data_IF_953552868676
#
_entry.id   IF_953552868676
#
_cell.length_a   1.000
_cell.length_b   1.000
_cell.length_c   1.000
_cell.angle_alpha   90.00
_cell.angle_beta   90.00
_cell.angle_gamma   90.00
#
_symmetry.space_group_name_H-M   'P 1'
#
loop_
_entity.id
_entity.type
_entity.pdbx_description
1 polymer ?
#
# COMPACT_ATOMS: atom_id res chain seq x y z
N UNK A 1 12.05 -29.26 5.00
CA UNK A 1 11.10 -28.12 5.14
C UNK A 1 11.50 -27.53 5.50
N UNK A 2 11.72 -26.11 5.10
CA UNK A 2 12.37 -24.53 4.71
C UNK A 2 11.82 -23.55 6.47
N UNK A 3 13.20 -23.47 6.56
CA UNK A 3 12.57 -22.46 7.97
C UNK A 3 11.78 -21.94 8.25
N UNK A 4 10.97 -20.96 6.94
CA UNK A 4 10.02 -20.19 6.49
C UNK A 4 8.83 -20.98 6.73
N UNK A 5 8.69 -22.20 5.83
CA UNK A 5 7.45 -23.02 5.86
C UNK A 5 7.71 -23.52 7.59
N UNK A 6 8.53 -24.03 8.42
CA UNK A 6 8.03 -24.22 9.48
C UNK A 6 7.79 -22.95 10.57
N UNK A 7 8.03 -21.52 10.12
CA UNK A 7 7.38 -20.61 10.90
C UNK A 7 5.87 -20.65 10.57
N UNK A 8 5.64 -20.39 8.94
CA UNK A 8 4.18 -20.58 8.86
C UNK A 8 3.39 -21.21 9.31
N UNK A 9 3.99 -22.57 9.41
CA UNK A 9 3.40 -24.16 9.54
C UNK A 9 3.27 -23.79 11.21
N UNK A 10 4.03 -23.32 12.28
CA UNK A 10 3.91 -22.55 13.54
C UNK A 10 2.63 -21.90 13.57
N UNK A 11 3.29 -21.12 12.91
CA UNK A 11 2.35 -19.37 13.14
C UNK A 11 0.31 -19.86 12.71
N UNK A 12 0.60 -20.99 11.60
CA UNK A 12 -1.07 -22.07 11.68
C UNK A 12 -1.64 -22.31 12.87
N UNK A 13 -0.51 -22.87 13.14
CA UNK A 13 -1.11 -23.93 14.75
C UNK A 13 -1.36 -22.58 15.74
N UNK A 14 -0.81 -22.07 15.65
CA UNK A 14 -0.37 -20.92 17.45
C UNK A 14 -2.10 -19.67 16.87
N UNK A 15 -2.44 -19.78 16.18
CA UNK A 15 -3.52 -18.92 15.41
C UNK A 15 -4.58 -19.56 15.46
N UNK A 16 -4.85 -21.24 16.00
CA UNK A 16 -6.37 -21.86 15.54
C UNK A 16 -6.05 -22.29 14.60
N UNK A 17 -5.25 -22.30 13.27
CA UNK A 17 -5.55 -22.19 12.04
C UNK A 17 -5.05 -24.29 11.81
N UNK A 18 -5.30 -24.97 13.45
CA UNK A 18 -4.65 -26.25 13.10
C UNK A 18 -6.18 -26.86 11.96
N UNK A 19 -5.27 -27.35 11.16
CA UNK A 19 -5.68 -28.59 9.78
C UNK A 19 -7.04 -29.00 10.14
N UNK A 20 -8.23 -29.19 9.66
CA UNK A 20 -9.39 -29.83 9.63
C UNK A 20 -10.36 -29.41 10.28
N UNK A 21 -10.70 -28.92 11.63
CA UNK A 21 -12.35 -28.35 11.82
C UNK A 21 -12.18 -26.48 11.54
N UNK A 22 -11.64 -25.99 11.91
CA UNK A 22 -11.26 -24.46 11.74
C UNK A 22 -11.76 -24.16 10.26
N UNK A 23 -11.61 -24.68 9.38
CA UNK A 23 -11.77 -24.58 8.05
C UNK A 23 -13.02 -24.30 7.58
N UNK A 24 -13.56 -25.32 8.04
CA UNK A 24 -15.14 -25.37 7.76
C UNK A 24 -15.91 -23.93 8.72
N UNK A 25 -15.43 -23.66 9.66
CA UNK A 25 -15.94 -22.55 10.65
C UNK A 25 -15.74 -20.91 10.19
N UNK A 26 -14.38 -21.22 9.69
CA UNK A 26 -13.65 -19.76 9.36
C UNK A 26 -14.07 -19.33 7.66
N UNK A 27 -14.25 -20.99 7.01
CA UNK A 27 -15.35 -20.29 5.90
C UNK A 27 -16.15 -19.89 5.77
N UNK A 28 -17.21 -20.65 7.00
CA UNK A 28 -18.86 -20.06 7.22
C UNK A 28 -18.56 -18.38 7.99
N UNK A 29 -17.71 -17.92 8.72
CA UNK A 29 -17.47 -17.32 8.82
C UNK A 29 -16.51 -15.53 7.77
N UNK A 30 -15.76 -16.36 6.82
CA UNK A 30 -15.31 -15.76 5.73
C UNK A 30 -17.17 -15.31 4.85
N UNK A 31 -17.83 -16.28 5.23
CA UNK A 31 -19.37 -16.10 4.51
C UNK A 31 -19.89 -14.82 5.13
N UNK A 32 -19.71 -14.49 5.71
CA UNK A 32 -19.90 -13.00 6.53
C UNK A 32 -19.97 -11.72 5.94
N UNK A 33 -19.07 -11.82 4.95
CA UNK A 33 -18.96 -10.93 3.99
C UNK A 33 -19.77 -11.28 3.23
N UNK A 34 -21.06 -10.80 2.83
CA UNK A 34 -21.81 -11.29 1.82
C UNK A 34 -22.19 -10.61 0.78
N UNK A 35 -21.70 -11.41 -0.32
CA UNK A 35 -21.68 -10.65 -1.89
C UNK A 35 -22.79 -9.54 -1.80
N UNK A 36 -24.29 -9.68 -1.26
CA UNK A 36 -24.93 -8.65 -1.01
C UNK A 36 -24.92 -7.15 -0.31
N UNK A 37 -23.82 -7.54 1.11
CA UNK A 37 -23.21 -6.45 2.12
C UNK A 37 -22.00 -5.76 0.96
N UNK A 38 -21.46 -6.64 0.47
CA UNK A 38 -20.55 -6.22 -0.45
C UNK A 38 -20.74 -5.29 -1.80
N UNK A 39 -21.58 -5.62 -2.51
CA UNK A 39 -22.21 -4.86 -3.03
C UNK A 39 -22.51 -3.51 -2.74
N UNK A 40 -23.33 -3.14 -1.81
CA UNK A 40 -23.82 -2.61 -1.41
C UNK A 40 -23.03 -1.56 -0.57
N UNK A 41 -21.59 -1.94 0.29
CA UNK A 41 -20.60 -1.52 0.46
C UNK A 41 -19.94 -0.81 -1.00
N UNK A 42 -19.87 -1.44 -2.36
CA UNK A 42 -19.31 -0.61 -3.57
C UNK A 42 -20.20 0.38 -3.54
N UNK A 43 -21.58 -0.14 -4.24
CA UNK A 43 -22.38 1.04 -4.58
C UNK A 43 -22.37 2.58 -3.55
N UNK A 44 -22.09 2.46 -2.63
CA UNK A 44 -22.16 3.37 -1.51
C UNK A 44 -20.91 4.48 -1.43
N UNK A 45 -19.93 3.44 -1.86
CA UNK A 45 -18.54 3.80 -2.08
C UNK A 45 -18.35 4.52 -3.61
N UNK A 46 -19.19 4.19 -4.61
CA UNK A 46 -18.83 5.10 -5.54
C UNK A 46 -19.84 6.10 -5.40
N UNK A 47 -21.40 6.46 -4.83
CA UNK A 47 -21.87 7.20 -4.54
C UNK A 47 -20.90 8.46 -3.79
N UNK A 48 -20.45 8.12 -3.18
CA UNK A 48 -19.12 8.79 -2.50
C UNK A 48 -17.98 9.18 -2.94
N UNK A 49 -17.32 8.69 -4.12
CA UNK A 49 -16.75 9.21 -5.28
C UNK A 49 -17.11 10.14 -6.16
N UNK A 50 -18.72 9.99 -6.12
CA UNK A 50 -19.12 10.91 -7.01
C UNK A 50 -19.23 12.40 -6.18
N UNK A 51 -19.79 12.67 -4.95
CA UNK A 51 -19.15 13.53 -4.23
C UNK A 51 -18.07 14.27 -4.12
N UNK A 52 -17.26 13.02 -3.97
CA UNK A 52 -15.85 13.62 -3.70
C UNK A 52 -15.43 14.35 -5.55
N UNK A 53 -15.65 14.14 -6.50
CA UNK A 53 -15.38 14.39 -7.48
C UNK A 53 -16.18 16.02 -7.82
N UNK A 54 -17.64 15.75 -7.80
CA UNK A 54 -17.98 17.05 -7.61
C UNK A 54 -17.61 18.13 -6.81
N UNK A 55 -17.77 18.05 -5.86
CA UNK A 55 -16.74 18.77 -4.52
C UNK A 55 -15.03 19.29 -5.04
N UNK A 56 -14.68 18.72 -5.99
CA UNK A 56 -12.94 18.83 -5.71
C UNK A 56 -12.30 18.69 -7.39
N UNK A 57 -12.98 18.29 -8.27
CA UNK A 57 -12.49 17.97 -10.13
C UNK A 57 -12.08 19.80 -10.33
N UNK A 58 -12.64 20.24 -10.19
CA UNK A 58 -12.65 21.79 -10.70
C UNK A 58 -11.24 22.39 -10.13
N UNK A 59 -10.86 21.62 -8.97
CA UNK A 59 -9.50 22.36 -8.34
C UNK A 59 -8.36 21.23 -8.54
N UNK A 60 -8.76 20.34 -8.27
CA UNK A 60 -7.89 18.73 -8.81
C UNK A 60 -7.92 18.13 -10.16
N UNK A 61 -8.62 19.06 -11.01
CA UNK A 61 -8.80 18.63 -12.27
C UNK A 61 -9.17 16.92 -12.38
N UNK A 62 -8.65 16.43 -13.84
CA UNK A 62 -9.34 14.69 -14.52
C UNK A 62 -8.57 13.66 -13.29
N UNK A 63 -7.56 14.45 -12.44
CA UNK A 63 -6.98 13.45 -11.83
C UNK A 63 -7.95 13.23 -9.86
N UNK A 64 -8.88 14.02 -10.05
CA UNK A 64 -9.86 13.57 -8.45
C UNK A 64 -9.51 12.17 -7.53
N UNK A 65 -9.51 11.66 -9.10
CA UNK A 65 -9.55 10.08 -8.16
C UNK A 65 -8.32 9.68 -7.30
N UNK A 66 -7.15 9.80 -7.82
CA UNK A 66 -5.74 9.44 -7.14
C UNK A 66 -5.96 10.30 -5.75
N UNK A 67 -6.63 11.44 -5.90
CA UNK A 67 -6.65 12.57 -4.63
C UNK A 67 -7.55 11.46 -3.69
N UNK A 68 -8.71 11.38 -4.24
CA UNK A 68 -9.91 10.34 -3.86
C UNK A 68 -9.15 9.03 -2.76
N UNK A 69 -8.21 8.31 -4.00
CA UNK A 69 -7.64 7.26 -3.10
C UNK A 69 -6.67 7.52 -1.91
N UNK A 70 -6.13 8.37 -1.89
CA UNK A 70 -5.07 8.71 -0.59
C UNK A 70 -5.99 9.47 0.41
N UNK A 71 -6.85 9.80 0.13
CA UNK A 71 -7.70 10.57 1.24
C UNK A 71 -8.55 9.08 1.56
N UNK A 72 -8.93 8.64 1.14
CA UNK A 72 -9.71 6.93 1.59
C UNK A 72 -8.76 6.35 2.51
N UNK A 73 -7.04 6.32 1.95
CA UNK A 73 -6.08 5.31 2.83
C UNK A 73 -5.65 5.91 3.83
N UNK A 74 -5.65 7.66 3.99
CA UNK A 74 -5.06 7.92 5.29
C UNK A 74 -6.57 8.52 6.13
N UNK A 75 -7.55 8.00 5.93
CA UNK A 75 -8.92 8.04 6.67
C UNK A 75 -9.34 6.92 7.04
N UNK A 76 -8.81 5.46 6.80
CA UNK A 76 -8.83 4.57 7.19
C UNK A 76 -8.12 4.10 8.40
N UNK A 77 -8.06 3.14 9.02
CA UNK A 77 -7.57 2.49 10.39
C UNK A 77 -7.01 1.32 9.67
N UNK A 78 -5.86 0.89 9.40
CA UNK A 78 -5.04 0.00 8.74
C UNK A 78 -5.14 -1.09 9.71
N UNK A 79 -5.26 -0.64 10.88
CA UNK A 79 -4.92 -1.73 12.12
C UNK A 79 -6.35 -3.06 12.16
N UNK A 80 -7.35 -2.30 11.36
CA UNK A 80 -8.66 -2.94 11.57
C UNK A 80 -9.05 -4.17 10.34
N UNK A 81 -9.12 -4.65 10.30
CA UNK A 81 -9.82 -5.36 9.37
C UNK A 81 -11.64 -4.93 8.93
N UNK A 82 -11.48 -4.25 8.57
CA UNK A 82 -13.28 -3.99 8.28
C UNK A 82 -13.60 -3.43 6.74
N UNK A 83 -14.16 -2.19 7.36
CA UNK A 83 -14.70 -0.83 6.73
C UNK A 83 -13.92 -0.16 6.08
N UNK A 84 -14.10 -0.44 4.41
CA UNK A 84 -13.40 0.10 2.95
C UNK A 84 -14.12 1.61 3.34
N UNK A 85 -15.19 1.78 4.20
CA UNK A 85 -15.72 3.26 3.69
C UNK A 85 -15.46 4.15 5.04
N UNK A 86 -14.46 5.38 5.03
CA UNK A 86 -14.12 6.04 6.04
C UNK A 86 -14.78 6.36 7.07
N UNK A 87 -14.46 6.42 8.44
CA UNK A 87 -15.44 6.50 9.79
C UNK A 87 -15.33 8.49 9.72
N UNK A 88 -16.68 8.79 9.45
CA UNK A 88 -16.81 10.46 10.44
C UNK A 88 -16.14 11.31 11.45
N UNK A 89 -15.82 9.94 12.32
CA UNK A 89 -15.37 10.55 13.59
C UNK A 89 -14.05 10.85 13.64
N UNK A 90 -13.34 10.61 12.84
CA UNK A 90 -11.93 10.85 12.81
C UNK A 90 -11.59 12.27 11.73
N UNK A 91 -11.45 13.51 12.59
CA UNK A 91 -11.83 14.89 12.32
C UNK A 91 -10.04 15.19 12.18
N UNK A 92 -9.92 15.99 11.17
CA UNK A 92 -9.02 17.14 10.97
C UNK A 92 -7.47 16.86 11.02
N UNK A 93 -6.30 15.77 11.19
CA UNK A 93 -5.06 16.06 11.07
C UNK A 93 -5.31 14.71 9.53
N UNK A 94 -5.77 14.23 9.21
CA UNK A 94 -6.36 13.29 8.14
C UNK A 94 -6.38 13.61 7.04
N UNK A 95 -7.12 14.83 7.03
CA UNK A 95 -7.78 15.99 5.40
C UNK A 95 -6.54 16.79 5.17
N UNK A 96 -5.52 16.61 5.66
CA UNK A 96 -4.28 17.53 5.82
C UNK A 96 -3.56 17.20 4.39
N UNK A 97 -3.45 16.11 3.63
CA UNK A 97 -3.10 16.19 2.57
C UNK A 97 -4.06 16.41 1.26
N UNK A 98 -5.43 16.30 1.70
CA UNK A 98 -6.32 16.54 0.72
C UNK A 98 -6.46 18.66 0.53
N UNK A 99 -6.21 18.85 2.08
CA UNK A 99 -6.55 20.55 2.26
C UNK A 99 -5.21 20.82 1.30
N UNK A 100 -3.66 20.56 1.56
CA UNK A 100 -2.91 20.65 0.70
C UNK A 100 -2.87 21.43 -0.32
N UNK A 101 -3.57 20.05 -1.30
CA UNK A 101 -3.64 20.04 -2.12
C UNK A 101 -4.79 20.40 -3.34
N UNK A 102 -5.85 21.00 -2.44
CA UNK A 102 -7.28 22.28 -2.39
C UNK A 102 -6.07 23.43 -2.10
N UNK A 103 -5.47 23.91 -1.52
CA UNK A 103 -4.78 25.15 -0.97
C UNK A 103 -3.90 25.39 -2.17
N UNK A 104 -3.11 24.26 -2.98
CA UNK A 104 -2.54 24.87 -4.13
C UNK A 104 -3.16 25.16 -5.08
N UNK A 105 -4.25 24.56 -5.44
CA UNK A 105 -5.23 24.89 -6.61
C UNK A 105 -6.09 26.33 -6.11
N UNK A 106 -5.78 26.98 -5.07
CA UNK A 106 -6.37 28.30 -4.71
C UNK A 106 -7.65 28.62 -3.95
N UNK A 107 -7.65 27.09 -3.40
CA UNK A 107 -8.78 27.57 -2.37
C UNK A 107 -8.66 28.16 -1.57
N UNK A 108 -9.95 28.49 -0.85
CA UNK A 108 -9.57 29.59 0.73
C UNK A 108 -9.87 28.19 1.38
N UNK A 109 -9.49 28.86 2.93
CA UNK A 109 -9.61 28.11 4.03
C UNK A 109 -10.89 28.11 4.59
N UNK A 110 -11.86 28.72 3.96
CA UNK A 110 -13.51 28.40 3.89
C UNK A 110 -14.09 27.56 2.89
N UNK A 111 -13.57 27.59 1.84
CA UNK A 111 -14.19 26.56 0.95
C UNK A 111 -13.64 25.30 1.42
N UNK A 112 -12.13 24.91 1.55
CA UNK A 112 -12.05 24.11 2.29
C UNK A 112 -12.25 22.98 3.23
N UNK A 113 -12.24 24.18 4.42
CA UNK A 113 -13.41 23.68 5.64
C UNK A 113 -15.18 23.34 4.57
N UNK A 114 -15.35 24.13 4.19
CA UNK A 114 -16.57 23.86 3.33
C UNK A 114 -16.58 22.28 2.82
N UNK A 115 -15.49 22.06 1.80
CA UNK A 115 -15.87 20.71 0.92
C UNK A 115 -15.11 19.59 2.21
N UNK A 116 -14.53 19.79 3.01
CA UNK A 116 -14.12 18.85 4.28
C UNK A 116 -15.33 18.36 5.03
N UNK A 117 -16.30 19.38 5.17
CA UNK A 117 -17.30 18.79 6.24
C UNK A 117 -18.31 18.39 4.93
N UNK A 118 -18.43 18.53 3.84
CA UNK A 118 -19.41 18.29 2.43
C UNK A 118 -19.12 16.48 2.24
N UNK A 119 -17.77 16.54 2.64
CA UNK A 119 -17.36 14.98 2.45
C UNK A 119 -17.01 14.18 3.28
N UNK A 120 -17.10 14.37 4.30
CA UNK A 120 -17.67 13.70 5.90
C UNK A 120 -19.05 13.74 6.53
N UNK A 121 -19.79 14.38 5.95
CA UNK A 121 -21.78 13.95 5.73
C UNK A 121 -21.68 12.89 4.75
N UNK A 122 -20.83 12.98 3.44
CA UNK A 122 -20.68 11.89 2.40
C UNK A 122 -20.22 10.45 3.12
N UNK A 123 -19.76 10.36 3.61
CA UNK A 123 -18.97 9.44 4.07
C UNK A 123 -19.87 8.81 5.13
N UNK A 124 -19.93 9.38 6.40
CA UNK A 124 -21.36 9.45 6.94
C UNK A 124 -22.38 8.24 6.29
N UNK A 125 -22.88 9.29 5.34
CA UNK A 125 -24.03 8.55 4.64
C UNK A 125 -23.85 7.14 3.87
N UNK A 126 -22.47 6.95 3.22
CA UNK A 126 -22.15 5.96 2.29
C UNK A 126 -22.23 4.55 3.15
N UNK A 127 -21.70 4.63 4.52
CA UNK A 127 -21.41 4.09 5.23
C UNK A 127 -23.02 3.44 6.54
N UNK A 128 -23.68 4.28 6.47
CA UNK A 128 -25.27 3.83 7.23
C UNK A 128 -25.85 2.82 6.02
N UNK A 129 -25.55 3.86 4.40
CA UNK A 129 -26.07 2.90 3.59
C UNK A 129 -25.38 1.52 3.41
N UNK A 130 -23.91 1.20 3.37
CA UNK A 130 -23.26 0.26 3.40
C UNK A 130 -23.64 -1.01 4.14
N UNK A 131 -24.05 -0.32 5.65
CA UNK A 131 -24.67 -1.25 6.88
C UNK A 131 -26.12 -1.42 6.75
N UNK A 132 -27.23 -0.86 5.98
CA UNK A 132 -27.90 -1.30 6.40
C UNK A 132 -28.49 -3.12 5.78
N UNK A 133 -28.92 -3.59 6.79
CA UNK A 133 -29.47 -5.21 6.91
C UNK A 133 -30.42 -5.20 5.27
N UNK A 134 -29.93 -6.56 5.15
CA UNK A 134 -29.95 -7.08 3.88
C UNK A 134 -31.40 -7.94 4.41
N UNK A 135 -32.42 -7.35 3.61
CA UNK A 135 -33.82 -8.12 3.64
C UNK A 135 -33.78 -9.50 3.11
N UNK A 136 -33.21 -9.41 2.28
CA UNK A 136 -33.66 -10.94 1.52
C UNK A 136 -32.24 -11.99 1.10
N UNK A 137 -32.05 -13.28 1.71
CA UNK A 137 -30.95 -14.42 1.29
C UNK A 137 -30.85 -14.35 -0.22
N UNK A 138 -32.30 -14.31 -0.97
CA UNK A 138 -31.94 -14.36 -2.59
C UNK A 138 -31.02 -13.38 -3.02
N UNK A 139 -30.48 -12.23 -2.49
CA UNK A 139 -29.43 -11.21 -2.58
C UNK A 139 -28.45 -11.27 -3.31
N UNK A 140 -27.78 -13.09 -2.48
CA UNK A 140 -26.31 -13.67 -2.13
C UNK A 140 -25.91 -14.36 -3.56
N UNK A 141 -26.89 -14.21 -4.72
CA UNK A 141 -26.55 -15.28 -5.89
C UNK A 141 -25.52 -14.33 -6.32
N UNK A 142 -24.10 -14.95 -6.70
CA UNK A 142 -23.13 -13.89 -7.96
C UNK A 142 -23.14 -15.25 -9.33
N UNK A 143 -23.17 -14.13 -10.36
CA UNK A 143 -23.40 -15.13 -11.82
C UNK A 143 -21.96 -14.27 -11.99
N UNK A 144 -21.32 -15.13 -12.92
CA UNK A 144 -19.81 -15.37 -13.18
C UNK A 144 -20.48 -15.58 -14.86
N UNK A 145 -19.85 -14.81 -15.64
CA UNK A 145 -19.41 -14.60 -17.26
C UNK A 145 -18.23 -14.67 -17.93
N UNK A 146 -17.69 -15.59 -18.73
CA UNK A 146 -16.62 -15.18 -19.36
C UNK A 146 -17.18 -14.00 -20.64
N UNK A 147 -16.02 -13.03 -20.92
CA UNK A 147 -16.50 -12.43 -22.16
C UNK A 147 -15.07 -11.61 -22.52
N UNK A 148 -15.34 -11.66 -24.12
CA UNK A 148 -14.16 -10.95 -24.35
C UNK A 148 -14.03 -9.45 -24.64
N UNK A 149 -13.10 -8.71 -24.12
CA UNK A 149 -13.21 -7.17 -24.20
C UNK A 149 -11.91 -6.43 -25.49
N UNK A 150 -12.62 -5.94 -26.68
CA UNK A 150 -11.72 -5.67 -27.70
C UNK A 150 -11.29 -4.00 -27.23
N UNK A 151 -10.31 -3.53 -27.38
CA UNK A 151 -9.52 -1.94 -27.25
C UNK A 151 -8.33 -2.27 -28.30
N UNK A 152 -8.15 -0.82 -28.59
CA UNK A 152 -6.95 -0.79 -29.41
C UNK A 152 -6.31 -1.79 -30.18
N UNK A 153 -6.96 -2.80 -31.02
CA UNK A 153 -6.16 -3.60 -31.55
C UNK A 153 -5.63 -4.90 -30.45
N UNK A 154 -6.17 -4.73 -29.27
CA UNK A 154 -5.65 -5.98 -28.59
C UNK A 154 -7.30 -6.32 -28.11
N UNK A 155 -7.34 -7.96 -27.41
CA UNK A 155 -8.41 -8.57 -27.24
C UNK A 155 -7.77 -9.81 -25.71
N UNK A 156 -8.88 -9.28 -24.81
CA UNK A 156 -8.83 -9.50 -23.51
C UNK A 156 -9.76 -10.35 -23.20
N UNK A 157 -9.55 -11.56 -22.44
CA UNK A 157 -10.35 -12.37 -21.96
C UNK A 157 -10.76 -12.17 -20.18
N UNK A 158 -11.81 -11.47 -20.34
CA UNK A 158 -12.33 -11.17 -18.45
C UNK A 158 -13.26 -12.01 -17.95
N UNK A 159 -13.49 -12.33 -16.89
CA UNK A 159 -14.80 -13.18 -16.05
C UNK A 159 -15.47 -11.69 -15.59
N UNK A 160 -16.51 -11.78 -15.92
CA UNK A 160 -17.62 -10.66 -15.35
C UNK A 160 -18.40 -11.43 -14.33
N UNK A 161 -18.68 -10.98 -13.15
CA UNK A 161 -18.95 -11.00 -12.10
C UNK A 161 -20.02 -10.34 -11.18
N UNK A 162 -21.55 -11.11 -11.34
CA UNK A 162 -22.88 -10.10 -10.94
C UNK A 162 -23.20 -10.29 -9.82
N UNK A 163 -23.29 -9.58 -9.07
CA UNK A 163 -24.55 -9.53 -7.68
C UNK A 163 -25.60 -8.63 -7.37
N UNK A 164 -26.55 -8.63 -7.87
CA UNK A 164 -27.36 -7.75 -7.47
C UNK A 164 -27.64 -6.84 -8.59
N UNK A 165 -26.70 -5.55 -8.51
CA UNK A 165 -27.31 -4.43 -9.60
C UNK A 165 -25.55 -4.27 -9.70
N UNK A 166 -24.64 -4.95 -9.25
CA UNK A 166 -23.00 -4.44 -9.19
C UNK A 166 -23.29 -5.61 -9.83
N UNK A 167 -21.61 -4.98 -11.02
CA UNK A 167 -21.12 -6.00 -11.61
C UNK A 167 -19.40 -5.58 -12.03
N UNK A 168 -18.64 -6.23 -11.66
CA UNK A 168 -17.31 -6.44 -11.74
C UNK A 168 -16.49 -6.96 -12.56
N UNK A 169 -15.32 -6.75 -13.07
CA UNK A 169 -14.83 -7.64 -13.81
C UNK A 169 -13.36 -7.82 -13.49
N UNK A 170 -12.61 -9.12 -13.45
CA UNK A 170 -11.21 -9.65 -13.42
C UNK A 170 -11.02 -10.01 -14.74
N UNK A 171 -9.09 -9.71 -15.19
CA UNK A 171 -8.78 -10.43 -16.21
C UNK A 171 -9.22 -12.18 -16.05
N UNK A 172 -9.24 -12.95 -17.13
CA UNK A 172 -9.38 -14.63 -16.95
C UNK A 172 -8.10 -15.39 -16.32
N UNK A 173 -6.72 -14.83 -16.14
CA UNK A 173 -5.61 -15.03 -15.65
C UNK A 173 -5.56 -14.66 -14.29
N UNK A 174 -6.49 -14.05 -13.85
CA UNK A 174 -6.58 -13.30 -12.35
C UNK A 174 -7.61 -14.43 -12.04
N UNK A 175 -8.37 -14.79 -12.36
CA UNK A 175 -9.68 -15.64 -11.62
C UNK A 175 -9.04 -17.22 -11.96
N UNK A 176 -8.53 -17.28 -12.72
CA UNK A 176 -7.80 -18.55 -12.69
C UNK A 176 -6.14 -18.91 -11.59
N UNK A 177 -5.59 -18.26 -11.18
CA UNK A 177 -4.91 -17.63 -10.35
C UNK A 177 -5.74 -18.22 -8.83
N UNK A 178 -6.94 -16.91 -8.90
CA UNK A 178 -8.44 -16.82 -7.56
C UNK A 178 -8.33 -18.75 -7.10
N UNK A 179 -8.54 -19.24 -8.68
CA UNK A 179 -9.45 -20.37 -8.34
C UNK A 179 -8.52 -21.53 -7.86
N UNK A 180 -6.91 -21.48 -8.04
CA UNK A 180 -5.89 -21.99 -7.93
C UNK A 180 -5.22 -21.83 -6.30
N UNK A 181 -5.85 -20.55 -5.86
CA UNK A 181 -5.61 -20.20 -4.61
C UNK A 181 -6.61 -20.77 -3.33
N UNK A 182 -7.88 -20.86 -3.95
CA UNK A 182 -9.05 -20.96 -3.06
C UNK A 182 -8.65 -22.35 -2.43
N UNK A 183 -8.86 -22.22 -0.94
CA UNK A 183 -8.73 -23.54 -0.09
C UNK A 183 -9.98 -24.30 -0.10
N UNK A 184 -11.27 -24.23 -0.66
CA UNK A 184 -12.36 -24.73 -1.14
C UNK A 184 -12.26 -25.46 -2.48
N UNK A 185 -13.00 -26.49 -2.83
CA UNK A 185 -12.86 -27.16 -3.91
C UNK A 185 -13.79 -26.21 -4.90
N UNK A 186 -13.40 -25.67 -5.76
CA UNK A 186 -13.90 -25.09 -6.87
C UNK A 186 -14.66 -26.01 -8.22
N UNK A 187 -14.46 -27.23 -7.78
CA UNK A 187 -15.49 -28.40 -9.11
C UNK A 187 -16.33 -28.64 -8.28
N UNK A 188 -16.07 -28.71 -6.92
CA UNK A 188 -17.43 -29.36 -6.40
C UNK A 188 -18.48 -28.02 -5.47
N UNK A 189 -17.99 -26.68 -5.25
CA UNK A 189 -18.73 -25.68 -4.75
C UNK A 189 -18.33 -24.38 -5.75
N UNK A 190 -18.90 -24.64 -7.08
CA UNK A 190 -18.72 -23.62 -8.38
C UNK A 190 -19.25 -22.17 -7.86
N UNK A 191 -20.44 -22.18 -6.93
CA UNK A 191 -21.50 -21.34 -6.28
C UNK A 191 -20.68 -20.56 -4.95
N UNK A 192 -19.81 -21.28 -4.27
CA UNK A 192 -19.10 -20.55 -3.13
C UNK A 192 -18.17 -19.99 -3.63
N UNK A 193 -16.95 -20.85 -4.70
CA UNK A 193 -16.30 -19.97 -5.47
C UNK A 193 -16.48 -18.69 -6.05
N UNK A 194 -17.43 -18.51 -6.41
CA UNK A 194 -17.91 -17.15 -7.09
C UNK A 194 -18.38 -16.16 -6.21
N UNK A 195 -18.69 -16.44 -5.28
CA UNK A 195 -19.09 -15.52 -3.96
C UNK A 195 -17.77 -15.53 -3.63
N UNK A 196 -17.13 -16.12 -3.23
CA UNK A 196 -15.50 -16.08 -2.90
C UNK A 196 -14.94 -14.46 -3.64
N UNK A 197 -15.14 -15.37 -4.77
CA UNK A 197 -13.98 -14.33 -5.70
C UNK A 197 -14.52 -12.72 -6.16
N UNK A 198 -16.27 -12.79 -5.79
CA UNK A 198 -16.97 -11.31 -5.65
C UNK A 198 -16.48 -10.68 -4.62
N UNK A 199 -17.02 -11.26 -3.70
CA UNK A 199 -16.10 -10.73 -2.18
C UNK A 199 -15.11 -9.89 -2.33
N UNK A 200 -13.67 -10.74 -2.86
CA UNK A 200 -12.05 -10.21 -2.78
C UNK A 200 -12.79 -8.66 -4.00
N UNK A 201 -12.90 -8.99 -5.46
CA UNK A 201 -13.00 -8.22 -6.37
C UNK A 201 -13.98 -6.40 -5.78
N UNK A 202 -14.83 -6.90 -5.17
CA UNK A 202 -16.00 -5.94 -4.77
C UNK A 202 -15.14 -5.11 -3.83
N UNK A 203 -14.05 -6.11 -2.38
CA UNK A 203 -13.64 -5.45 -1.50
C UNK A 203 -12.46 -4.48 -2.05
N UNK A 204 -11.80 -5.08 -2.96
CA UNK A 204 -10.49 -3.88 -3.43
C UNK A 204 -10.85 -2.95 -4.29
N UNK A 205 -12.17 -3.14 -5.30
CA UNK A 205 -12.70 -2.04 -5.82
C UNK A 205 -12.80 -1.06 -4.76
N UNK A 206 -13.40 -1.54 -3.80
CA UNK A 206 -14.07 -0.46 -2.74
C UNK A 206 -12.99 -0.20 -2.18
N UNK A 207 -12.07 -0.41 -1.21
CA UNK A 207 -10.71 0.18 -1.00
C UNK A 207 -9.97 1.02 -1.82
N UNK A 208 -10.15 0.88 -3.07
CA UNK A 208 -9.53 1.82 -4.30
C UNK A 208 -10.39 2.92 -4.79
N UNK A 209 -11.42 2.83 -4.17
CA UNK A 209 -12.07 4.18 -4.29
C UNK A 209 -13.05 3.96 -5.56
N UNK A 210 -13.30 2.59 -6.21
CA UNK A 210 -14.07 2.52 -7.62
C UNK A 210 -14.07 2.92 -9.12
N UNK A 211 -12.60 3.84 -8.84
CA UNK A 211 -12.53 4.36 -10.34
C UNK A 211 -11.48 3.03 -10.62
N UNK A 212 -11.58 3.28 -12.23
CA UNK A 212 -11.62 2.06 -13.19
C UNK A 212 -9.82 2.38 -13.11
N UNK A 213 -9.19 3.69 -13.07
CA UNK A 213 -7.59 4.23 -13.12
C UNK A 213 -7.09 4.37 -11.32
N UNK A 214 -7.93 4.48 -10.21
CA UNK A 214 -7.42 3.58 -9.84
C UNK A 214 -6.33 2.73 -8.94
N UNK A 215 -5.80 2.77 -7.99
CA UNK A 215 -5.43 1.40 -7.69
C UNK A 215 -3.86 1.52 -7.41
N UNK A 216 -3.69 2.71 -7.17
CA UNK A 216 -1.92 3.39 -6.93
C UNK A 216 -1.67 3.19 -5.59
N UNK A 217 -2.21 3.05 -5.01
CA UNK A 217 -2.15 2.69 -3.04
C UNK A 217 -1.91 1.51 -3.03
N UNK A 218 -2.35 0.19 -4.04
CA UNK A 218 -2.19 -1.36 -4.01
C UNK A 218 -1.10 -1.59 -5.11
N UNK A 219 -0.31 -0.68 -5.25
CA UNK A 219 1.04 -1.56 -6.63
C UNK A 219 1.88 -2.24 -5.95
N UNK A 220 2.09 -3.25 -6.55
CA UNK A 220 2.89 -4.32 -6.02
C UNK A 220 4.55 -3.88 -7.24
N UNK A 221 5.66 -4.35 -6.27
CA UNK A 221 6.81 -4.47 -7.05
C UNK A 221 6.89 -5.53 -8.41
N UNK A 222 7.34 -5.64 -9.24
CA UNK A 222 7.72 -6.34 -10.06
C UNK A 222 8.14 -7.88 -10.11
N UNK A 223 7.26 -8.91 -10.59
CA UNK A 223 7.37 -10.39 -10.47
C UNK A 223 8.93 -10.60 -10.13
N UNK A 224 9.55 -10.11 -11.13
CA UNK A 224 11.54 -10.04 -11.07
C UNK A 224 12.04 -9.82 -9.79
N UNK A 225 11.51 -8.94 -9.21
CA UNK A 225 11.98 -8.72 -7.65
C UNK A 225 11.58 -9.48 -6.97
N UNK A 226 10.79 -9.67 -6.39
CA UNK A 226 10.09 -11.11 -6.38
C UNK A 226 10.96 -12.52 -6.02
N UNK A 227 11.09 -12.83 -7.63
CA UNK A 227 12.04 -14.02 -7.81
C UNK A 227 13.54 -13.51 -7.28
N UNK A 228 14.04 -12.31 -7.57
CA UNK A 228 15.52 -11.90 -6.94
C UNK A 228 15.26 -12.00 -5.73
N UNK A 229 14.16 -11.33 -5.03
CA UNK A 229 14.59 -11.88 -3.66
C UNK A 229 14.01 -13.04 -3.11
N UNK A 230 13.65 -14.17 -3.48
CA UNK A 230 13.32 -15.28 -2.63
C UNK A 230 14.80 -16.41 -3.27
N UNK A 231 15.36 -16.22 -4.24
CA UNK A 231 16.26 -16.88 -4.79
C UNK A 231 17.80 -16.48 -4.19
N UNK A 232 17.99 -14.82 -4.14
CA UNK A 232 18.98 -14.13 -2.61
C UNK A 232 18.89 -14.38 -1.13
N UNK A 233 17.81 -13.75 -0.77
CA UNK A 233 17.30 -13.11 0.38
C UNK A 233 16.11 -14.31 1.05
N UNK A 234 15.46 -15.51 0.51
CA UNK A 234 14.75 -16.13 0.95
C UNK A 234 13.92 -16.05 1.25
N UNK A 235 13.27 -14.80 0.73
CA UNK A 235 11.75 -14.12 0.79
C UNK A 235 10.51 -14.95 0.21
N UNK A 236 9.58 -15.24 0.87
CA UNK A 236 8.37 -16.18 0.68
C UNK A 236 7.19 -15.73 1.29
N UNK A 237 7.06 -14.54 1.71
CA UNK A 237 5.78 -13.59 2.10
C UNK A 237 5.94 -12.36 2.06
N UNK A 238 5.09 -11.79 1.51
CA UNK A 238 4.58 -10.11 1.53
C UNK A 238 3.73 -9.97 2.79
N UNK A 239 4.06 -9.02 3.29
CA UNK A 239 3.52 -7.95 3.94
C UNK A 239 2.21 -7.35 3.90
N UNK A 240 1.71 -6.60 2.15
CA UNK A 240 1.29 -6.08 2.20
C UNK A 240 0.73 -6.57 0.42
N UNK A 241 -0.12 -7.29 0.69
CA UNK A 241 -0.32 -7.90 -0.58
C UNK A 241 -2.17 -7.86 -0.81
N UNK A 242 -2.91 -8.89 -1.80
CA UNK A 242 -4.30 -9.21 -1.86
C UNK A 242 -4.49 -10.73 -2.54
N UNK A 243 -5.13 -11.22 -2.29
CA UNK A 243 -5.43 -11.91 -3.37
C UNK A 243 -5.44 -12.18 -4.86
N UNK A 244 -5.62 -10.83 -5.04
CA UNK A 244 -5.24 -10.10 -6.75
C UNK A 244 -3.99 -9.80 -7.00
N UNK A 245 -2.98 -9.79 -6.04
CA UNK A 245 -1.33 -8.93 -6.20
C UNK A 245 -0.88 -9.88 -6.10
N UNK A 246 -0.75 -10.74 -4.73
CA UNK A 246 0.34 -11.54 -4.31
C UNK A 246 1.02 -12.45 -5.52
N UNK A 247 2.02 -12.09 -5.36
CA UNK A 247 3.39 -13.02 -5.90
C UNK A 247 3.36 -14.68 -5.01
N UNK A 248 3.49 -14.29 -4.08
CA UNK A 248 3.82 -15.88 -3.02
C UNK A 248 2.65 -16.22 -2.50
N UNK A 249 2.12 -17.78 -2.04
CA UNK A 249 0.96 -18.18 -1.40
C UNK A 249 0.64 -18.41 -0.09
N UNK A 250 1.39 -17.36 0.40
CA UNK A 250 1.32 -16.61 1.69
C UNK A 250 1.60 -15.34 2.00
N UNK A 251 0.56 -14.19 1.99
CA UNK A 251 1.01 -13.33 2.43
C UNK A 251 -0.54 -12.28 3.75
N UNK A 252 0.47 -11.23 3.74
CA UNK A 252 -0.41 -10.55 4.87
C UNK A 252 -1.45 -9.67 3.77
N UNK A 253 -2.12 -9.41 4.33
CA UNK A 253 -3.44 -8.74 3.44
C UNK A 253 -4.49 -7.55 4.27
N UNK A 254 -4.98 -6.30 3.88
CA UNK A 254 -5.90 -5.44 4.25
C UNK A 254 -7.19 -6.08 4.85
N UNK A 255 -7.53 -7.15 4.43
CA UNK A 255 -8.80 -7.86 4.52
C UNK A 255 -9.05 -9.45 4.62
N UNK A 256 -8.83 -9.45 5.92
CA UNK A 256 -8.55 -11.26 6.05
C UNK A 256 -10.02 -11.65 6.01
N UNK A 257 -11.18 -10.68 6.55
CA UNK A 257 -12.21 -11.53 5.90
C UNK A 257 -12.98 -11.97 4.57
N UNK A 258 -12.05 -11.42 3.77
CA UNK A 258 -12.47 -11.80 2.05
C UNK A 258 -11.22 -12.47 1.96
N UNK A 259 -9.81 -12.78 2.56
CA UNK A 259 -8.93 -13.44 2.05
C UNK A 259 -8.63 -14.49 2.17
N UNK A 260 -8.79 -14.57 3.60
CA UNK A 260 -8.27 -16.20 3.71
C UNK A 260 -8.28 -17.24 3.58
N UNK A 261 -9.59 -17.43 2.91
CA UNK A 261 -9.92 -18.38 1.56
C UNK A 261 -8.75 -18.30 0.46
N UNK A 262 -8.04 -17.39 0.33
CA UNK A 262 -7.28 -17.15 -0.73
C UNK A 262 -5.96 -17.24 -0.32
N UNK A 263 -5.44 -17.48 1.03
CA UNK A 263 -4.16 -17.76 1.83
C UNK A 263 -3.40 -16.42 1.93
N UNK A 264 -4.61 -15.89 2.87
CA UNK A 264 -4.07 -14.56 3.48
C UNK A 264 -3.43 -14.59 4.61
N UNK A 265 -2.73 -14.55 5.52
CA UNK A 265 -2.06 -14.55 6.61
C UNK A 265 -3.21 -13.50 7.84
N UNK A 266 -3.78 -12.67 7.71
CA UNK A 266 -4.12 -11.28 8.11
C UNK A 266 -3.46 -10.24 8.34
N UNK A 267 -3.93 -9.63 8.71
CA UNK A 267 -3.04 -8.06 9.19
C UNK A 267 -1.32 -8.39 9.15
N UNK A 268 -0.90 -7.10 9.00
CA UNK A 268 0.66 -7.22 8.46
C UNK A 268 1.06 -6.63 10.24
N UNK A 269 0.05 -5.96 10.73
CA UNK A 269 0.39 -5.08 11.86
C UNK A 269 -0.14 -6.39 12.62
N UNK A 270 -0.42 -7.89 12.99
CA UNK A 270 -0.69 -8.47 13.72
C UNK A 270 0.25 -9.39 13.57
N UNK A 271 0.65 -9.43 12.38
CA UNK A 271 1.83 -10.68 12.02
C UNK A 271 3.12 -10.55 12.87
N UNK A 272 3.61 -11.21 13.44
CA UNK A 272 4.72 -11.31 14.49
C UNK A 272 5.78 -12.53 14.28
N UNK A 273 6.28 -12.58 12.97
CA UNK A 273 7.13 -13.84 13.11
C UNK A 273 8.51 -13.89 14.06
N UNK A 274 9.45 -14.59 14.76
CA UNK A 274 10.45 -14.86 15.17
C UNK A 274 11.30 -15.19 14.33
N UNK A 275 11.24 -15.71 13.30
CA UNK A 275 12.50 -15.78 12.09
C UNK A 275 11.71 -15.86 10.35
N UNK A 276 13.01 -15.74 10.03
CA UNK A 276 12.17 -15.70 8.37
C UNK A 276 12.94 -14.41 7.33
N UNK A 277 12.95 -14.06 6.30
CA UNK A 277 12.65 -13.39 5.45
C UNK A 277 11.66 -12.94 4.64
N UNK A 278 11.05 -11.24 4.67
CA UNK A 278 9.87 -11.02 4.09
C UNK A 278 10.02 -9.60 3.35
N UNK A 279 8.66 -9.68 2.53
CA UNK A 279 8.88 -8.40 1.92
C UNK A 279 7.90 -7.27 2.44
N UNK A 280 7.97 -6.21 2.42
CA UNK A 280 7.07 -4.87 3.27
C UNK A 280 7.07 -3.85 1.65
N UNK A 281 5.89 -3.78 1.07
CA UNK A 281 5.79 -3.02 0.22
C UNK A 281 4.49 -2.18 0.41
N UNK A 282 3.94 -1.50 1.07
CA UNK A 282 3.02 -0.66 2.23
C UNK A 282 2.95 0.33 1.26
N UNK A 283 1.18 0.25 1.83
CA UNK A 283 0.74 1.62 0.71
C UNK A 283 1.10 2.96 0.87
N UNK A 284 1.96 3.91 0.50
CA UNK A 284 2.59 5.36 0.42
C UNK A 284 1.91 6.17 1.58
N UNK A 285 1.58 5.70 2.33
CA UNK A 285 0.98 6.33 3.34
C UNK A 285 1.79 6.95 4.81
N UNK A 286 1.75 8.07 5.14
CA UNK A 286 3.15 8.33 6.41
C UNK A 286 2.77 7.57 7.49
N UNK A 287 1.67 7.39 8.20
CA UNK A 287 0.80 6.95 8.93
C UNK A 287 1.30 5.25 8.92
N UNK A 288 0.47 4.96 7.87
CA UNK A 288 1.04 3.27 7.51
C UNK A 288 2.63 3.07 7.92
N UNK A 289 3.52 3.77 6.77
CA UNK A 289 5.01 3.46 6.72
C UNK A 289 5.83 3.57 8.17
N UNK A 290 5.07 4.72 9.15
CA UNK A 290 5.57 5.50 9.89
C UNK A 290 5.27 3.78 11.64
N UNK A 291 4.05 3.14 11.37
CA UNK A 291 3.80 2.28 12.08
C UNK A 291 4.58 0.93 11.82
N UNK A 292 4.52 0.61 10.20
CA UNK A 292 5.56 -0.52 10.25
C UNK A 292 7.24 -0.32 10.59
N UNK A 293 7.50 0.96 10.46
CA UNK A 293 8.71 0.79 11.53
C UNK A 293 9.35 0.71 12.25
N UNK A 294 8.11 1.12 13.14
CA UNK A 294 8.05 0.33 14.47
C UNK A 294 7.61 -1.07 14.78
N UNK A 295 7.00 -1.41 14.21
CA UNK A 295 6.56 -2.77 14.53
C UNK A 295 7.75 -3.66 13.82
N UNK A 296 8.34 -3.27 12.73
CA UNK A 296 9.74 -3.93 12.05
C UNK A 296 10.74 -4.02 13.43
N UNK A 297 11.22 -2.90 13.87
CA UNK A 297 11.91 -2.63 15.37
C UNK A 297 11.75 -3.24 16.14
N UNK A 298 10.36 -3.56 16.66
CA UNK A 298 9.98 -4.64 17.73
C UNK A 298 10.10 -5.63 17.64
N UNK A 299 9.97 -6.38 16.17
CA UNK A 299 10.33 -7.54 15.79
C UNK A 299 11.73 -8.33 15.78
N UNK A 300 12.25 -7.26 14.95
CA UNK A 300 13.55 -7.06 15.04
C UNK A 300 14.65 -7.43 16.23
N UNK A 301 13.62 -6.46 17.31
CA UNK A 301 14.58 -6.35 18.87
C UNK A 301 14.39 -7.81 19.90
N UNK A 302 13.70 -8.24 19.76
CA UNK A 302 12.97 -9.36 19.92
C UNK A 302 13.43 -10.67 19.49
N UNK A 303 13.67 -10.68 18.04
CA UNK A 303 14.19 -11.82 17.40
C UNK A 303 15.51 -12.16 17.87
N UNK A 304 15.37 -13.64 18.21
CA UNK A 304 16.65 -14.56 18.35
C UNK A 304 17.39 -15.21 16.96
N UNK A 305 16.32 -15.31 15.91
CA UNK A 305 16.77 -16.47 15.56
C UNK A 305 16.72 -15.09 13.75
N UNK A 306 17.19 -16.16 12.87
CA UNK A 306 17.13 -14.74 11.54
C UNK A 306 15.93 -14.18 11.19
N UNK A 307 15.84 -13.01 10.84
CA UNK A 307 15.09 -12.36 11.11
C UNK A 307 15.35 -10.85 9.81
N UNK A 308 14.49 -10.87 8.67
CA UNK A 308 14.90 -9.59 7.46
C UNK A 308 13.45 -9.31 7.37
N UNK A 309 13.37 -8.03 6.92
CA UNK A 309 12.48 -7.24 6.03
C UNK A 309 13.14 -6.51 4.97
N UNK A 310 12.54 -6.64 3.60
CA UNK A 310 12.92 -6.22 2.77
C UNK A 310 11.65 -5.11 2.40
N UNK A 311 12.17 -3.47 2.63
CA UNK A 311 10.92 -2.55 2.64
C UNK A 311 11.53 -1.82 1.45
N UNK A 312 10.00 -1.12 1.43
CA UNK A 312 9.81 -0.56 0.05
C UNK A 312 9.06 1.09 -0.08
N UNK A 313 9.73 1.40 -0.24
CA UNK A 313 8.77 3.25 0.36
C UNK A 313 9.26 4.39 -0.08
N UNK A 314 8.20 5.37 -0.37
CA UNK A 314 9.04 6.69 -1.36
C UNK A 314 10.31 7.29 0.33
N UNK A 315 11.19 8.12 -1.09
CA UNK A 315 11.80 8.33 -0.72
C UNK A 315 11.90 9.92 0.03
N UNK A 316 11.03 9.67 1.36
CA UNK A 316 10.63 10.91 1.76
C UNK A 316 11.08 11.58 3.30
N UNK A 317 12.30 12.06 2.85
CA UNK A 317 13.35 12.81 3.81
C UNK A 317 12.97 13.03 5.14
N UNK A 318 11.67 13.84 4.76
CA UNK A 318 11.09 14.48 5.88
C UNK A 318 10.17 13.85 6.96
N UNK A 319 10.19 12.74 6.51
CA UNK A 319 8.89 11.95 7.24
C UNK A 319 9.56 10.95 8.12
N UNK A 320 8.43 11.03 8.77
CA UNK A 320 8.90 10.30 10.37
C UNK A 320 9.07 8.81 9.82
N UNK A 321 7.72 7.89 9.21
CA UNK A 321 8.48 7.10 8.72
C UNK A 321 9.36 6.30 8.14
N UNK A 322 9.80 7.53 7.31
CA UNK A 322 10.81 7.46 6.54
C UNK A 322 12.39 7.32 7.33
N UNK A 323 12.58 8.20 8.00
CA UNK A 323 13.61 8.48 8.77
C UNK A 323 13.58 7.69 9.79
N UNK A 324 12.55 7.00 10.16
CA UNK A 324 13.09 5.67 11.37
C UNK A 324 13.91 4.54 10.48
N UNK A 325 13.04 4.37 8.99
CA UNK A 325 13.84 3.36 8.99
C UNK A 325 14.76 3.42 8.62
N UNK A 326 15.22 4.00 8.02
CA UNK A 326 16.41 4.13 7.40
C UNK A 326 17.69 5.46 8.42
N UNK A 327 17.22 4.98 9.44
CA UNK A 327 18.19 5.91 10.52
C UNK A 327 18.33 4.31 11.64
N UNK A 328 17.73 3.43 11.49
CA UNK A 328 17.09 2.51 11.97
C UNK A 328 18.62 1.50 12.60
N UNK A 329 19.20 0.83 13.53
CA UNK A 329 20.00 0.10 14.22
C UNK A 329 20.11 -1.00 13.24
N UNK A 330 19.35 -1.53 12.38
CA UNK A 330 18.88 -2.81 11.97
C UNK A 330 18.81 -2.38 10.48
N UNK A 331 19.14 -1.17 10.30
CA UNK A 331 18.97 -0.81 8.41
C UNK A 331 20.63 -1.30 8.32
N UNK A 332 20.25 -2.38 7.38
CA UNK A 332 22.16 -2.63 6.72
C UNK A 332 22.27 -2.43 5.33
N UNK A 333 21.42 -1.98 4.92
CA UNK A 333 21.20 -1.62 3.62
C UNK A 333 19.89 -0.26 3.14
N UNK A 334 19.86 0.88 2.94
CA UNK A 334 19.56 2.06 1.88
C UNK A 334 19.47 2.60 0.40
N UNK A 335 18.73 1.90 -0.17
CA UNK A 335 19.20 1.71 -1.83
C UNK A 335 18.38 3.20 -2.41
N UNK A 336 18.57 3.99 -3.15
CA UNK A 336 17.76 4.95 -3.89
C UNK A 336 17.43 4.38 -5.19
N UNK A 337 16.35 3.96 -6.04
CA UNK A 337 16.12 4.44 -7.02
C UNK A 337 15.22 5.44 -7.44
N UNK A 338 16.17 5.91 -8.53
CA UNK A 338 15.52 7.16 -9.07
C UNK A 338 13.81 6.98 -9.92
N UNK A 339 13.67 8.15 -9.92
CA UNK A 339 12.47 8.44 -10.41
C UNK A 339 12.60 7.87 -12.22
N UNK A 340 11.57 7.35 -12.48
CA UNK A 340 11.06 6.59 -14.36
C UNK A 340 12.42 5.30 -14.76
N UNK A 341 13.24 5.04 -13.53
CA UNK A 341 14.58 4.23 -13.66
C UNK A 341 13.58 2.81 -13.44
N UNK A 342 12.21 3.15 -12.29
CA UNK A 342 11.69 1.92 -11.83
C UNK A 342 10.17 1.51 -12.65
N UNK A 343 9.78 1.07 -11.77
CA UNK A 343 8.11 0.42 -12.37
C UNK A 343 7.55 -0.53 -11.15
N UNK A 344 6.23 0.05 -11.30
CA UNK A 344 5.43 -1.03 -10.31
C UNK A 344 4.29 -1.28 -11.19
N UNK A 345 3.90 -3.22 -10.62
CA UNK A 345 2.81 -3.09 -11.53
C UNK A 345 1.58 -2.11 -10.48
N UNK A 346 0.50 -2.01 -11.22
CA UNK A 346 -0.54 -1.49 -11.03
C UNK A 346 -1.82 -1.83 -9.93
N UNK A 347 -1.66 -1.69 -9.04
CA UNK A 347 -3.00 -1.96 -7.38
C UNK A 347 -4.28 -2.74 -8.39
N UNK A 348 -4.59 -1.89 -9.72
CA UNK A 348 -5.69 -2.32 -10.77
C UNK A 348 -5.54 -3.79 -11.31
N UNK A 349 -4.33 -4.31 -11.74
CA UNK A 349 -3.97 -5.50 -12.67
C UNK A 349 -4.59 -6.38 -13.15
N UNK A 350 -5.85 -6.91 -12.06
CA UNK A 350 -6.72 -7.80 -12.18
C UNK A 350 -8.06 -7.47 -13.41
N UNK A 351 -8.03 -5.96 -13.87
CA UNK A 351 -8.64 -5.31 -14.38
C UNK A 351 -8.54 -5.15 -15.51
N UNK A 352 -7.11 -4.98 -15.45
CA UNK A 352 -6.31 -3.69 -16.41
C UNK A 352 -5.86 -4.32 -17.18
N UNK A 353 -5.57 -4.26 -18.52
CA UNK A 353 -4.41 -4.60 -19.68
C UNK A 353 -3.13 -4.54 -19.67
N UNK A 354 -2.83 -2.91 -19.19
CA UNK A 354 -1.53 -1.91 -18.95
C UNK A 354 -1.15 -2.13 -17.60
N UNK A 355 -0.08 -2.95 -17.17
CA UNK A 355 -0.08 -3.54 -15.52
C UNK A 355 0.87 -2.87 -14.80
N UNK A 356 1.83 -2.34 -15.69
CA UNK A 356 3.19 -1.50 -15.50
C UNK A 356 3.27 -0.12 -15.16
N UNK A 357 3.40 0.37 -13.83
CA UNK A 357 3.44 1.88 -14.25
C UNK A 357 4.78 2.61 -13.50
N UNK A 358 5.35 3.12 -14.75
CA UNK A 358 6.89 3.71 -14.20
C UNK A 358 6.74 4.56 -12.92
N UNK A 359 7.51 5.06 -12.44
CA UNK A 359 7.70 5.54 -10.73
C UNK A 359 7.53 7.00 -11.02
N UNK A 360 6.99 8.04 -10.50
CA UNK A 360 7.44 9.48 -11.11
C UNK A 360 8.24 9.91 -9.63
N UNK A 361 8.18 9.43 -8.97
CA UNK A 361 8.99 9.65 -7.67
C UNK A 361 10.63 9.03 -7.08
N UNK A 362 11.33 9.60 -6.42
CA UNK A 362 12.44 8.25 -6.09
C UNK A 362 11.49 7.29 -4.85
N UNK A 363 12.33 6.40 -5.05
CA UNK A 363 11.62 4.97 -3.65
C UNK A 363 13.46 4.77 -3.09
N UNK A 364 12.97 4.75 -1.93
CA UNK A 364 14.06 3.95 -0.95
C UNK A 364 13.64 2.63 -0.63
N UNK A 365 14.32 1.66 -1.29
CA UNK A 365 14.61 -0.13 -0.90
C UNK A 365 15.48 -0.08 0.28
N UNK A 366 15.02 -0.60 1.44
CA UNK A 366 15.67 -0.63 2.63
C UNK A 366 15.75 -2.45 3.34
N UNK A 367 16.89 -2.95 3.76
CA UNK A 367 16.71 -4.18 4.39
C UNK A 367 17.04 -3.97 5.44
N UNK A 368 16.31 -4.39 6.78
CA UNK A 368 16.45 -4.11 8.16
C UNK A 368 16.57 -5.79 8.31
N UNK A 369 17.28 -5.87 9.02
CA UNK A 369 17.74 -6.97 9.50
C UNK A 369 18.68 -7.21 11.47
N UNK A 370 18.53 -8.37 11.86
CA UNK A 370 19.19 -8.44 13.50
C UNK A 370 20.26 -8.76 12.43
N UNK A 371 21.17 -9.37 13.73
CA UNK A 371 22.10 -10.17 13.60
C UNK A 371 22.69 -11.15 12.76
N UNK A 372 21.49 -12.09 13.54
CA UNK A 372 21.31 -13.04 13.13
C UNK A 372 21.16 -13.38 11.06
N UNK A 373 19.76 -12.70 10.94
CA UNK A 373 19.28 -12.53 9.85
C UNK A 373 20.71 -11.43 8.47
N UNK A 374 21.56 -10.82 9.56
CA UNK A 374 22.94 -9.97 8.44
C UNK A 374 23.78 -11.54 7.93
N UNK A 375 24.11 -12.15 9.03
CA UNK A 375 24.71 -13.37 8.59
C UNK A 375 24.26 -14.60 7.63
N UNK A 376 23.03 -14.91 7.80
CA UNK A 376 21.90 -15.90 7.01
C UNK A 376 21.92 -15.47 5.70
N UNK A 377 21.60 -13.47 5.23
CA UNK A 377 21.12 -12.99 4.25
C UNK A 377 22.20 -11.91 3.92
N UNK A 378 23.13 -11.97 3.82
CA UNK A 378 24.23 -10.86 3.68
C UNK A 378 23.44 -10.11 2.50
N UNK A 379 23.70 -8.46 2.84
CA UNK A 379 23.32 -7.98 1.81
C UNK A 379 24.34 -6.88 0.91
N UNK A 380 25.08 -7.69 -0.18
CA UNK A 380 26.00 -7.33 -0.85
C UNK A 380 26.14 -6.45 -2.14
N UNK A 381 26.77 -5.94 -2.21
CA UNK A 381 27.02 -5.01 -3.54
C UNK A 381 26.02 -5.61 -4.95
N UNK A 382 26.69 -6.71 -5.17
CA UNK A 382 26.13 -7.60 -6.17
C UNK A 382 24.34 -7.95 -6.07
N UNK A 383 23.89 -8.19 -4.43
CA UNK A 383 22.28 -8.69 -4.57
C UNK A 383 21.65 -7.04 -4.52
N UNK A 384 22.30 -5.95 -3.93
CA UNK A 384 21.74 -4.84 -3.91
C UNK A 384 21.51 -4.16 -5.95
N UNK A 385 22.79 -4.61 -6.55
CA UNK A 385 22.54 -4.44 -8.12
C UNK A 385 21.75 -5.20 -8.96
N UNK A 386 21.54 -6.57 -8.06
CA UNK A 386 20.21 -7.60 -8.93
C UNK A 386 19.09 -7.09 -8.62
N UNK A 387 18.77 -6.36 -7.57
CA UNK A 387 17.72 -5.83 -6.93
C UNK A 387 17.43 -4.62 -7.71
N UNK A 388 18.51 -3.75 -8.11
CA UNK A 388 17.97 -2.20 -9.02
C UNK A 388 17.52 -2.76 -10.40
N UNK A 389 18.19 -3.62 -10.67
CA UNK A 389 18.03 -4.25 -12.38
C UNK A 389 16.62 -5.01 -12.17
N UNK A 390 16.61 -5.54 -11.43
CA UNK A 390 15.11 -6.58 -11.18
C UNK A 390 13.94 -4.92 -11.73
N UNK A 391 14.01 -4.11 -11.07
CA UNK A 391 12.67 -2.97 -11.06
C UNK A 391 12.92 -2.18 -12.19
N UNK A 392 13.89 -2.16 -12.89
CA UNK A 392 14.07 -1.31 -14.39
C UNK A 392 13.16 -1.89 -15.07
N UNK A 393 11.77 -1.42 -15.74
CA UNK A 393 11.35 -1.59 -16.93
C UNK A 393 11.79 -2.52 -17.96
N UNK A 394 11.32 -3.11 -18.64
CA UNK A 394 11.73 -3.45 -20.07
C UNK A 394 11.83 -2.60 -20.84
N UNK A 395 12.77 -2.30 -21.70
CA UNK A 395 13.87 -1.59 -22.90
C UNK A 395 12.43 -0.88 -23.52
N UNK A 396 11.32 -2.06 -24.13
CA UNK A 396 10.20 -1.40 -24.84
C UNK A 396 9.24 -0.35 -24.14
N UNK A 397 9.21 -0.69 -22.24
CA UNK A 397 8.31 0.43 -21.60
C UNK A 397 9.17 1.33 -21.74
N UNK A 398 10.52 1.08 -21.21
CA UNK A 398 11.11 2.34 -21.27
C UNK A 398 11.73 3.74 -22.23
N UNK A 399 11.08 3.02 -23.59
CA UNK A 399 10.60 3.93 -24.38
C UNK A 399 9.70 4.48 -24.46
N UNK A 400 8.27 4.07 -23.80
CA UNK A 400 7.11 4.74 -23.42
C UNK A 400 7.33 5.49 -21.95
N UNK A 401 8.17 5.45 -21.45
CA UNK A 401 8.81 6.41 -20.27
C UNK A 401 9.16 7.31 -20.64
N UNK A 402 9.77 7.75 -21.52
CA UNK A 402 10.65 8.88 -21.94
C UNK A 402 9.60 9.82 -22.68
N UNK A 403 8.56 8.93 -23.10
CA UNK A 403 7.15 9.80 -23.72
C UNK A 403 6.10 10.07 -22.71
N UNK A 404 6.80 9.63 -21.17
CA UNK A 404 5.16 9.42 -20.16
C UNK A 404 5.44 11.11 -19.81
N UNK A 405 4.25 12.00 -19.56
CA UNK A 405 4.20 12.44 -18.66
C UNK A 405 3.87 12.85 -17.21
N UNK A 406 5.00 13.40 -16.42
CA UNK A 406 5.07 12.61 -15.19
C UNK A 406 3.51 13.52 -14.09
N UNK A 407 2.91 14.59 -14.72
CA UNK A 407 1.90 15.02 -14.71
C UNK A 407 0.24 13.86 -15.10
N UNK A 408 0.71 12.86 -15.92
CA UNK A 408 0.30 11.64 -15.98
C UNK A 408 -0.03 10.91 -15.11
N UNK A 409 0.86 10.50 -14.03
CA UNK A 409 0.64 9.39 -13.52
C UNK A 409 1.12 10.05 -11.49
N UNK A 410 0.00 10.27 -10.85
CA UNK A 410 0.87 10.86 -9.83
C UNK A 410 1.00 10.02 -8.81
N UNK A 411 2.10 9.74 -8.92
CA UNK A 411 2.84 8.75 -7.82
C UNK A 411 3.30 10.15 -6.63
N UNK A 412 2.79 11.43 -7.17
CA UNK A 412 3.21 12.45 -6.40
C UNK A 412 2.43 12.07 -5.00
N UNK A 413 3.34 11.85 -3.88
CA UNK A 413 3.36 11.93 -2.54
C UNK A 413 2.47 13.18 -2.33
N UNK A 414 2.06 13.49 -1.04
CA UNK A 414 1.41 14.67 -0.42
C UNK A 414 2.43 15.74 -0.73
N UNK A 415 3.62 15.39 -0.43
CA UNK A 415 5.03 16.35 -0.59
C UNK A 415 5.28 16.44 -1.87
N UNK A 416 4.73 17.40 -3.13
CA UNK A 416 5.67 18.02 -4.01
C UNK A 416 6.96 18.15 -3.50
N UNK A 417 8.55 17.43 -3.65
CA UNK A 417 9.47 18.08 -3.55
C UNK A 417 9.55 19.69 -4.30
N UNK A 418 9.96 20.45 -4.39
CA UNK A 418 10.09 21.82 -4.66
C UNK A 418 10.93 21.32 -6.09
N UNK A 419 10.60 22.26 -7.07
CA UNK A 419 10.94 22.20 -8.18
C UNK A 419 13.00 21.55 -8.37
N UNK A 420 13.19 22.11 -7.47
CA UNK A 420 14.49 22.73 -6.66
C UNK A 420 14.84 21.69 -5.49
N UNK A 421 13.98 20.30 -5.54
CA UNK A 421 14.96 19.30 -4.71
C UNK A 421 16.30 18.76 -5.16
N UNK A 422 16.11 18.86 -6.34
CA UNK A 422 17.55 18.64 -7.14
C UNK A 422 18.62 19.32 -6.71
N UNK A 423 17.89 20.90 -6.43
CA UNK A 423 19.38 22.23 -6.10
C UNK A 423 19.31 21.63 -4.24
N UNK A 424 18.79 20.93 -3.57
CA UNK A 424 19.02 20.64 -2.16
C UNK A 424 19.93 19.76 -2.54
N UNK A 425 20.01 18.31 -2.82
CA UNK A 425 21.31 17.68 -2.83
C UNK A 425 22.35 18.28 -3.17
N UNK A 426 22.44 18.85 -4.25
CA UNK A 426 23.21 19.83 -5.05
C UNK A 426 24.08 20.40 -3.51
N UNK A 427 23.17 21.52 -2.98
CA UNK A 427 23.31 22.40 -1.92
C UNK A 427 24.00 21.84 -0.88
N UNK A 428 23.47 20.35 -0.59
CA UNK A 428 24.52 20.07 0.73
C UNK A 428 25.93 19.09 0.58
N UNK A 429 25.60 18.42 -0.73
CA UNK A 429 27.37 18.25 -1.26
C UNK A 429 28.34 19.24 -1.81
N UNK A 430 27.93 20.40 -1.77
CA UNK A 430 28.73 21.65 -1.13
C UNK A 430 28.63 22.38 -0.06
N UNK A 431 28.32 22.05 0.86
CA UNK A 431 28.41 22.49 2.18
C UNK A 431 29.23 20.99 2.81
N UNK A 432 29.06 19.82 2.68
CA UNK A 432 30.35 18.86 2.78
C UNK A 432 31.70 19.21 2.36
N UNK A 433 31.54 19.72 1.24
CA UNK A 433 32.98 20.03 0.65
C UNK A 433 33.75 21.16 0.82
N UNK A 434 33.08 22.20 1.71
CA UNK A 434 33.26 23.61 1.91
C UNK A 434 34.24 23.96 3.63
N UNK A 435 34.40 22.62 4.21
CA UNK A 435 34.86 22.59 5.63
C UNK A 435 36.16 21.92 6.03
N UNK A 436 36.93 21.70 4.68
CA UNK A 436 38.24 21.75 5.24
C UNK A 436 39.13 22.70 3.88
N UNK A 437 39.18 23.89 4.65
CA UNK A 437 40.95 24.42 3.87
C UNK A 437 40.80 26.04 4.95
N UNK A 438 40.87 26.39 6.37
CA UNK A 438 41.35 27.65 6.36
C UNK A 438 41.91 27.62 7.52
N UNK A 439 43.13 28.32 7.82
CA UNK A 439 44.11 28.30 9.06
C UNK A 439 44.01 29.35 9.85
N UNK A 440 44.50 29.09 11.02
CA UNK A 440 44.10 29.75 12.00
C UNK A 440 44.97 31.11 12.52
N UNK A 441 43.76 32.11 13.17
CA UNK A 441 44.28 33.73 13.19
C UNK A 441 43.75 33.50 14.82
N UNK A 442 44.33 33.57 15.31
CA UNK A 442 44.84 34.21 17.05
C UNK A 442 44.43 35.54 17.02
N UNK A 443 43.56 36.14 17.36
CA UNK A 443 43.44 37.36 18.28
C UNK A 443 42.81 37.52 19.67
N UNK A 444 43.75 38.03 20.44
CA UNK A 444 43.26 37.95 21.87
C UNK A 444 41.91 38.85 22.08
N UNK A 445 41.49 38.66 23.54
CA UNK A 445 40.94 39.14 24.50
C UNK A 445 40.97 40.61 24.72
N UNK A 446 39.09 40.67 24.80
CA UNK A 446 39.08 42.48 25.57
C UNK A 446 37.96 42.17 26.28
N UNK A 447 37.93 42.23 27.53
CA UNK A 447 37.03 42.03 28.71
C UNK A 447 35.95 43.40 29.35
N UNK A 448 34.81 43.40 29.20
CA UNK A 448 33.97 44.36 30.02
C UNK A 448 32.41 43.75 29.72
N UNK A 449 31.76 43.53 30.76
CA UNK A 449 31.55 43.51 31.97
C UNK A 449 29.67 44.00 32.35
N UNK A 450 28.82 44.21 33.23
CA UNK A 450 27.74 43.87 33.68
C UNK A 450 26.51 43.25 32.88
N UNK A 451 25.89 42.96 33.06
CA UNK A 451 24.97 43.43 34.80
C UNK A 451 24.17 42.49 34.61
N UNK A 452 23.08 41.70 35.61
CA UNK A 452 21.99 41.61 36.65
C UNK A 452 20.17 41.44 35.19
N UNK A 453 19.90 40.47 35.46
CA UNK A 453 19.01 39.98 36.57
C UNK A 453 17.34 39.58 35.91
N UNK A 454 17.20 38.25 36.37
CA UNK A 454 15.67 38.21 36.96
C UNK A 454 14.61 38.26 36.26
N UNK A 455 14.24 36.63 35.68
CA UNK A 455 13.10 36.09 36.55
C UNK A 455 11.54 36.49 35.73
N UNK A 456 11.11 35.56 35.71
CA UNK A 456 9.71 35.25 36.15
C UNK A 456 8.99 34.40 34.83
N UNK A 457 8.73 33.37 35.49
CA UNK A 457 7.67 32.49 36.08
C UNK A 457 6.11 32.39 35.29
N UNK A 458 5.06 31.04 34.49
CA UNK A 458 3.67 31.23 34.82
C UNK A 458 3.21 31.96 33.63
N UNK A 459 2.26 31.76 33.10
CA UNK A 459 1.29 30.49 33.19
C UNK A 459 1.54 29.37 31.77
#
# INVERSE_FOLDING_TARGET
MDAVDAVLARMRADQGLARDRAVDADVDEAVAASPAALAREHASMRALAGTFREETEDALGRRWYAHFERWLCARRDATRDGDAIPSAKRRDARDGGLARSLAKAGRTTGEMATTTRRLARAAAKARANASARASDGRKNRVRARRIEVGGNGKRAEKVELTCGKVTLELNLRHYETLKTRWRGDARRDEDGFHRAVFCVVARYATLQGTHYKAGNMQAAIPPRVFETLEKRFDVRCELFASPLNAHFKEFCSASAMTDRAFGSLGNAFDFEPSEGSFECNPPFDEEIISRLAGHVERLLSRAKKPLSFFVVVPLWHDSRGWMRLAKSVYCVSNTTLEAKEHAFVSGAQHSRIDQLTPSAAPTSVLFLQNKAGEKKWPVTPEGVAAIREAFAPPKKEAERVEKWDPDATSWSCSRRLPKDANSWVYKNKKRDQSVDESPAKTKKKKSAGGGLAASFFRD
#
